data_IF_785350475765
#
_entry.id   IF_785350475765
#
_cell.length_a   1.000
_cell.length_b   1.000
_cell.length_c   1.000
_cell.angle_alpha   90.00
_cell.angle_beta   90.00
_cell.angle_gamma   90.00
#
_symmetry.space_group_name_H-M   'P 1'
#
loop_
_entity.id
_entity.type
_entity.pdbx_description
1 polymer ?
#
# COMPACT_ATOMS: atom_id res chain seq x y z
N UNK A 1 17.02 0.91 4.38
CA UNK A 1 16.62 -0.32 5.69
C UNK A 1 14.58 -0.80 4.63
N UNK A 2 14.61 -1.36 4.27
CA UNK A 2 13.33 -1.46 3.56
C UNK A 2 12.41 -1.73 4.84
N UNK A 3 11.32 -0.33 4.70
CA UNK A 3 10.44 -0.36 5.38
C UNK A 3 9.22 -1.67 5.17
N UNK A 4 9.83 -2.70 6.21
CA UNK A 4 8.75 -4.24 5.97
C UNK A 4 7.33 -3.82 6.67
N UNK A 5 7.20 -2.74 7.04
CA UNK A 5 5.80 -2.15 7.70
C UNK A 5 4.60 -2.23 7.13
N UNK A 6 3.58 -3.52 7.45
CA UNK A 6 2.74 -3.93 7.41
C UNK A 6 2.05 -2.44 6.89
N UNK A 7 1.55 -2.13 5.58
CA UNK A 7 0.48 -1.67 5.59
C UNK A 7 -1.17 -1.84 5.67
N UNK A 8 -1.88 -1.23 6.36
CA UNK A 8 -3.28 -2.05 6.61
C UNK A 8 -4.04 -0.89 5.01
N UNK A 9 -5.33 -2.10 4.48
CA UNK A 9 -5.84 -1.33 3.40
C UNK A 9 -6.54 -0.78 3.61
N UNK A 10 -6.67 0.77 2.67
CA UNK A 10 -7.20 1.97 2.98
C UNK A 10 -7.17 2.47 3.87
N UNK A 11 -6.11 2.85 4.71
CA UNK A 11 -5.39 3.74 5.92
C UNK A 11 -5.50 4.84 5.44
N UNK A 12 -5.11 4.77 4.44
CA UNK A 12 -4.75 6.49 3.75
C UNK A 12 -3.99 7.37 4.65
N UNK A 13 -2.64 7.03 5.15
CA UNK A 13 -1.89 7.54 6.31
C UNK A 13 -1.16 7.81 5.76
N UNK A 14 -0.68 7.91 3.98
CA UNK A 14 0.92 8.24 3.51
C UNK A 14 0.74 10.07 3.35
N UNK A 15 1.82 10.30 3.57
CA UNK A 15 2.27 11.60 3.51
C UNK A 15 3.49 11.89 2.79
N UNK A 16 3.81 12.96 2.03
CA UNK A 16 4.55 13.29 1.07
C UNK A 16 5.22 14.83 1.30
N UNK A 17 6.23 14.82 1.71
CA UNK A 17 6.48 16.30 2.12
C UNK A 17 7.73 16.94 0.59
N UNK A 18 7.05 17.54 -0.04
CA UNK A 18 7.85 18.36 -1.26
C UNK A 18 8.50 19.74 -1.04
N UNK A 19 9.64 19.99 -1.41
CA UNK A 19 10.27 21.05 -1.01
C UNK A 19 10.66 22.05 -2.52
N UNK A 20 11.68 23.17 -2.42
CA UNK A 20 12.29 23.27 -3.56
C UNK A 20 13.20 22.86 -4.47
N UNK A 21 13.69 21.85 -3.32
CA UNK A 21 14.85 20.81 -3.72
C UNK A 21 14.27 19.49 -3.87
N UNK A 22 12.72 19.06 -3.22
CA UNK A 22 12.60 17.47 -3.45
C UNK A 22 11.32 17.79 -4.18
N UNK A 23 11.21 17.80 -5.84
CA UNK A 23 10.32 17.54 -6.45
C UNK A 23 9.64 16.45 -6.97
N UNK A 24 10.77 15.13 -6.64
CA UNK A 24 10.06 13.92 -7.07
C UNK A 24 10.50 13.01 -6.03
N UNK A 25 9.21 12.07 -5.75
CA UNK A 25 9.15 11.15 -4.52
C UNK A 25 8.91 9.77 -5.87
N UNK A 26 9.66 8.55 -5.27
CA UNK A 26 9.49 7.66 -5.53
C UNK A 26 9.16 6.58 -4.66
N UNK A 27 8.65 5.77 -4.52
CA UNK A 27 7.78 4.23 -3.29
C UNK A 27 7.64 3.49 -4.33
N UNK A 28 8.51 2.30 -3.89
CA UNK A 28 8.03 0.92 -4.17
C UNK A 28 7.31 0.15 -3.03
N UNK A 29 6.40 -0.57 -3.19
CA UNK A 29 5.30 -1.17 -2.38
C UNK A 29 5.34 -2.56 -3.24
N UNK A 30 5.35 -3.82 -2.08
CA UNK A 30 5.50 -5.01 -2.18
C UNK A 30 3.79 -5.58 -1.70
N UNK A 31 3.02 -6.58 -2.41
CA UNK A 31 2.15 -7.12 -2.08
C UNK A 31 2.36 -8.74 -1.99
N UNK A 32 2.01 -8.99 -0.92
CA UNK A 32 1.41 -10.40 -0.57
C UNK A 32 -0.11 -10.78 -0.46
N UNK A 33 -0.17 -12.05 -1.15
CA UNK A 33 -1.77 -13.02 -0.73
C UNK A 33 -1.78 -13.80 0.28
N UNK A 34 -1.87 -13.32 1.39
CA UNK A 34 -2.63 -13.91 2.87
C UNK A 34 -3.71 -14.89 2.95
N UNK A 35 -3.71 -15.94 3.19
CA UNK A 35 -5.49 -16.41 4.12
C UNK A 35 -5.75 -16.04 5.22
N UNK A 36 -7.25 -14.93 4.91
CA UNK A 36 -7.72 -14.73 6.70
C UNK A 36 -7.97 -16.26 7.15
N UNK A 37 -7.29 -16.12 8.67
CA UNK A 37 -7.35 -17.75 9.37
C UNK A 37 -8.99 -17.96 9.85
N UNK A 38 -9.57 -19.29 9.23
CA UNK A 38 -11.09 -19.58 9.40
C UNK A 38 -11.65 -19.66 8.20
N UNK A 39 -11.07 -18.84 7.24
CA UNK A 39 -12.06 -18.51 5.69
C UNK A 39 -11.65 -19.47 5.15
N UNK A 40 -12.54 -20.52 4.20
CA UNK A 40 -12.35 -21.24 2.75
C UNK A 40 -11.92 -20.64 1.76
N UNK A 41 -10.80 -20.63 1.18
CA UNK A 41 -10.20 -20.20 -0.07
C UNK A 41 -11.57 -20.41 -1.14
N UNK A 42 -12.18 -19.74 -1.35
CA UNK A 42 -12.93 -19.69 -3.23
C UNK A 42 -11.82 -20.30 -4.03
N UNK A 43 -11.99 -21.08 -5.16
CA UNK A 43 -11.31 -21.47 -6.42
C UNK A 43 -11.82 -20.72 -7.49
N UNK A 44 -11.21 -20.21 -8.15
CA UNK A 44 -11.55 -19.31 -9.24
C UNK A 44 -10.33 -17.75 -9.59
N UNK A 45 -10.93 -17.26 -10.55
CA UNK A 45 -10.12 -15.70 -10.84
C UNK A 45 -10.93 -14.89 -9.60
N UNK A 46 -9.95 -14.10 -9.27
CA UNK A 46 -10.36 -12.91 -8.55
C UNK A 46 -9.63 -11.39 -8.57
N UNK A 47 -10.02 -10.47 -8.20
CA UNK A 47 -9.73 -9.29 -8.53
C UNK A 47 -9.82 -7.94 -7.41
N UNK A 48 -8.65 -7.28 -7.15
CA UNK A 48 -8.84 -6.27 -6.00
C UNK A 48 -8.09 -5.14 -6.50
N UNK A 49 -8.82 -4.02 -5.86
CA UNK A 49 -8.48 -2.87 -6.17
C UNK A 49 -7.81 -1.86 -4.73
N UNK A 50 -6.31 -1.39 -4.62
CA UNK A 50 -5.94 -0.52 -3.61
C UNK A 50 -5.84 0.58 -4.01
N UNK A 51 -6.47 1.75 -3.26
CA UNK A 51 -6.33 3.79 -3.60
C UNK A 51 -5.35 3.53 -2.04
N UNK A 52 -4.29 4.52 -3.25
CA UNK A 52 -3.49 4.83 -2.49
C UNK A 52 -3.68 6.53 -2.12
N UNK A 53 -3.95 7.45 -1.72
CA UNK A 53 -3.91 8.58 -1.23
C UNK A 53 -2.66 9.58 -0.80
N UNK A 54 -1.76 10.02 -1.23
CA UNK A 54 -0.56 11.02 -1.18
C UNK A 54 -1.30 12.38 -0.61
N UNK A 55 -0.95 12.21 0.76
CA UNK A 55 -1.18 13.73 1.20
C UNK A 55 -0.13 14.96 0.89
N UNK A 56 0.13 16.10 0.05
CA UNK A 56 0.88 16.88 -0.12
C UNK A 56 1.06 18.40 0.99
N UNK A 57 2.20 18.89 1.27
CA UNK A 57 1.90 20.14 1.56
C UNK A 57 2.80 20.97 0.63
#
# INVERSE_FOLDING_TARGET
MEDNTLSTYNAYSEYAEFNTELLTREKSYQAELSQVTGDTVQIGPFETVVLFKINYK
#
